data_IF_386712279771
#
_entry.id   IF_386712279771
#
_cell.length_a   1.000
_cell.length_b   1.000
_cell.length_c   1.000
_cell.angle_alpha   90.00
_cell.angle_beta   90.00
_cell.angle_gamma   90.00
#
_symmetry.space_group_name_H-M   'P 1'
#
loop_
_entity.id
_entity.type
_entity.pdbx_description
1 polymer ?
#
# COMPACT_ATOMS: atom_id res chain seq x y z
N UNK A 1 -22.78 27.86 26.42
CA UNK A 1 -22.99 25.98 26.73
C UNK A 1 -21.67 25.51 26.07
N UNK A 2 -20.76 25.45 26.06
CA UNK A 2 -18.88 24.57 26.01
C UNK A 2 -19.54 23.56 25.24
N UNK A 3 -19.04 23.13 23.57
CA UNK A 3 -18.64 22.06 22.77
C UNK A 3 -17.38 21.70 23.67
N UNK A 4 -17.25 20.87 24.22
CA UNK A 4 -16.10 19.83 24.80
C UNK A 4 -15.23 19.37 23.41
N UNK A 5 -14.74 19.55 22.47
CA UNK A 5 -14.43 18.74 22.02
C UNK A 5 -13.46 17.46 21.93
N UNK A 6 -13.51 16.52 21.95
CA UNK A 6 -12.79 15.03 21.29
C UNK A 6 -11.41 14.55 22.25
N UNK A 7 -11.07 15.14 22.85
CA UNK A 7 -9.68 14.69 23.81
C UNK A 7 -10.50 13.69 24.83
N UNK A 8 -10.14 12.35 24.35
CA UNK A 8 -10.13 11.21 25.26
C UNK A 8 -9.21 11.70 26.58
N UNK A 9 -9.57 12.26 28.07
CA UNK A 9 -8.96 12.10 29.13
C UNK A 9 -8.11 11.00 29.82
N UNK A 10 -7.23 11.20 29.48
CA UNK A 10 -6.27 9.78 30.38
C UNK A 10 -7.13 9.16 31.30
N UNK A 11 -7.42 7.25 30.96
CA UNK A 11 -7.88 6.72 32.50
C UNK A 11 -6.63 6.14 32.81
N UNK A 12 -5.42 6.02 32.86
CA UNK A 12 -4.24 6.02 33.04
C UNK A 12 -3.12 6.88 33.47
N UNK A 13 -1.97 6.37 34.15
CA UNK A 13 -0.58 7.39 33.82
C UNK A 13 -0.47 7.78 31.96
N UNK A 14 -0.09 8.86 31.76
CA UNK A 14 0.66 8.97 30.35
C UNK A 14 1.85 8.50 30.98
N UNK A 15 2.80 7.69 30.54
CA UNK A 15 4.17 6.73 30.55
C UNK A 15 5.31 7.81 29.11
N UNK A 16 4.63 8.01 28.15
CA UNK A 16 5.38 8.19 27.22
C UNK A 16 4.74 8.89 25.91
N UNK A 17 4.98 10.18 25.84
CA UNK A 17 3.72 10.88 24.35
C UNK A 17 4.61 11.82 22.98
N UNK A 18 4.91 11.86 22.32
CA UNK A 18 4.71 13.01 21.00
C UNK A 18 4.52 14.04 21.02
N UNK A 19 3.13 14.25 21.26
CA UNK A 19 2.32 15.21 21.90
C UNK A 19 1.46 15.58 20.38
N UNK A 20 1.48 14.51 19.72
CA UNK A 20 0.50 15.01 18.34
C UNK A 20 -0.83 14.65 18.74
N UNK A 21 -1.74 15.93 18.06
CA UNK A 21 -3.34 15.76 19.23
C UNK A 21 -3.59 15.19 17.27
N UNK A 22 -4.85 14.48 17.43
CA UNK A 22 -5.24 13.96 15.81
C UNK A 22 -6.52 15.31 14.67
N UNK A 23 -6.68 16.40 16.07
CA UNK A 23 -7.73 17.21 15.72
C UNK A 23 -6.63 18.53 14.86
N UNK A 24 -5.36 18.60 14.97
CA UNK A 24 -4.85 19.41 14.51
C UNK A 24 -3.32 18.48 13.61
N UNK A 25 -2.56 17.63 14.35
CA UNK A 25 -1.77 16.74 13.35
C UNK A 25 -2.50 15.94 12.73
N UNK A 26 -3.83 15.19 12.74
CA UNK A 26 -4.33 14.37 11.74
C UNK A 26 -5.07 15.06 10.66
N UNK A 27 -5.45 13.99 9.68
CA UNK A 27 -6.43 14.45 8.30
C UNK A 27 -7.70 14.37 8.92
N UNK A 28 -8.50 15.75 8.76
CA UNK A 28 -9.81 15.89 8.84
C UNK A 28 -10.71 15.02 7.87
N UNK A 29 -10.12 14.44 7.30
CA UNK A 29 -11.14 13.28 6.38
C UNK A 29 -10.62 12.05 6.55
N UNK A 30 -11.47 10.86 6.05
CA UNK A 30 -11.16 9.76 6.50
C UNK A 30 -9.82 9.20 5.10
N UNK A 31 -9.81 8.03 5.79
CA UNK A 31 -9.01 7.01 4.11
C UNK A 31 -9.98 6.59 3.27
N UNK A 32 -9.28 6.70 2.55
CA UNK A 32 -10.25 5.89 1.27
C UNK A 32 -9.03 4.72 0.29
N UNK A 33 -10.27 4.26 -0.26
CA UNK A 33 -9.76 2.86 -1.40
C UNK A 33 -9.60 3.86 -2.52
N UNK A 34 -10.34 3.11 -3.73
CA UNK A 34 -10.08 4.02 -5.26
C UNK A 34 -10.82 5.35 -5.26
N UNK A 35 -10.05 5.73 -5.70
CA UNK A 35 -10.51 7.37 -5.95
C UNK A 35 -10.91 7.86 -7.45
N UNK A 36 -12.19 8.01 -7.46
CA UNK A 36 -12.85 8.34 -8.79
C UNK A 36 -12.70 9.65 -9.16
N UNK A 37 -12.43 10.40 -8.04
CA UNK A 37 -12.41 12.35 -7.98
C UNK A 37 -11.55 12.50 -8.67
N UNK A 38 -10.27 11.86 -8.57
CA UNK A 38 -9.11 12.14 -9.27
C UNK A 38 -8.20 11.36 -10.14
N UNK A 39 -7.86 11.85 -11.23
CA UNK A 39 -7.50 10.84 -11.92
C UNK A 39 -6.24 10.23 -12.15
N UNK A 40 -5.33 10.45 -11.53
CA UNK A 40 -3.71 10.73 -11.17
C UNK A 40 -3.25 10.46 -9.27
N UNK A 41 -3.45 9.72 -8.92
CA UNK A 41 -2.62 9.35 -7.66
C UNK A 41 -1.11 9.18 -8.19
N UNK A 42 -0.63 8.90 -8.26
CA UNK A 42 0.62 9.03 -8.67
C UNK A 42 1.21 9.84 -10.62
N UNK A 43 2.25 10.75 -10.36
CA UNK A 43 2.59 11.20 -11.84
C UNK A 43 4.23 10.95 -12.33
N UNK A 44 4.62 11.23 -13.06
CA UNK A 44 6.23 10.80 -13.33
C UNK A 44 6.93 12.01 -12.45
N UNK A 45 6.40 13.46 -11.92
CA UNK A 45 7.33 13.55 -10.71
C UNK A 45 7.53 12.70 -9.71
N UNK A 46 6.50 12.22 -9.45
CA UNK A 46 6.66 10.91 -7.97
C UNK A 46 7.58 9.72 -8.77
N UNK A 47 7.35 9.26 -9.94
CA UNK A 47 8.44 8.41 -9.98
C UNK A 47 10.19 8.83 -10.38
N UNK A 48 10.12 9.82 -10.52
CA UNK A 48 11.18 10.68 -10.77
C UNK A 48 11.72 10.80 -9.17
N UNK A 49 11.25 11.46 -8.57
CA UNK A 49 11.45 11.78 -7.06
C UNK A 49 11.74 10.22 -6.28
N UNK A 50 11.26 9.33 -6.79
CA UNK A 50 11.49 7.91 -5.75
C UNK A 50 13.02 7.21 -6.40
N UNK A 51 13.04 7.13 -8.11
CA UNK A 51 13.90 6.19 -8.80
C UNK A 51 15.06 7.08 -9.27
N UNK A 52 14.91 7.91 -9.46
CA UNK A 52 15.49 9.33 -10.59
C UNK A 52 15.12 9.07 -11.87
N UNK A 53 15.38 10.14 -12.69
CA UNK A 53 15.21 10.71 -13.80
C UNK A 53 15.42 9.27 -15.16
N UNK A 54 16.68 9.21 -14.95
CA UNK A 54 17.59 8.04 -15.69
C UNK A 54 16.53 6.87 -15.66
N UNK A 55 15.96 5.96 -14.92
CA UNK A 55 15.37 4.95 -14.22
C UNK A 55 13.77 4.81 -14.63
N UNK A 56 13.65 5.93 -15.30
CA UNK A 56 11.83 6.38 -15.71
C UNK A 56 11.50 7.10 -16.97
N UNK A 57 12.73 7.79 -16.77
CA UNK A 57 12.12 8.73 -18.22
C UNK A 57 12.91 8.12 -19.30
N UNK A 58 12.29 7.68 -20.88
CA UNK A 58 13.08 7.62 -22.02
C UNK A 58 13.02 8.82 -22.53
N UNK A 59 12.89 9.76 -22.75
CA UNK A 59 13.12 11.35 -22.88
C UNK A 59 12.38 11.95 -21.91
N UNK A 60 13.17 13.06 -21.88
CA UNK A 60 13.13 14.06 -20.86
C UNK A 60 14.39 14.10 -19.19
N UNK A 61 13.74 14.71 -18.22
CA UNK A 61 14.40 14.44 -16.96
C UNK A 61 13.58 15.50 -16.08
N UNK A 62 12.17 16.07 -16.30
CA UNK A 62 11.45 16.67 -15.25
C UNK A 62 10.26 16.13 -15.61
N UNK A 63 9.29 16.67 -14.40
CA UNK A 63 8.16 16.65 -14.42
C UNK A 63 7.09 16.67 -15.61
N UNK A 64 7.89 17.75 -15.99
CA UNK A 64 7.07 18.45 -17.29
C UNK A 64 7.35 17.67 -19.13
N UNK A 65 8.23 16.92 -19.07
CA UNK A 65 9.35 16.18 -20.02
C UNK A 65 9.65 15.23 -20.18
N UNK A 66 9.26 14.58 -19.07
CA UNK A 66 9.22 12.69 -18.58
C UNK A 66 8.48 12.19 -19.66
N UNK A 67 8.93 11.57 -20.53
CA UNK A 67 8.23 10.18 -21.43
C UNK A 67 8.67 8.84 -20.69
N UNK A 68 7.54 8.22 -19.52
CA UNK A 68 8.08 7.32 -19.29
C UNK A 68 8.39 5.98 -19.81
N UNK A 69 9.41 4.81 -19.98
CA UNK A 69 9.48 4.11 -20.12
C UNK A 69 8.32 2.98 -19.68
N UNK A 70 7.90 1.66 -20.36
CA UNK A 70 6.67 1.10 -20.69
C UNK A 70 6.81 0.59 -18.93
N UNK A 71 7.74 0.31 -18.53
CA UNK A 71 8.38 -0.46 -17.26
C UNK A 71 7.78 0.63 -15.97
N UNK A 72 8.16 1.82 -15.96
CA UNK A 72 7.81 2.47 -15.25
C UNK A 72 6.36 3.26 -14.81
N UNK A 73 5.71 3.43 -16.05
CA UNK A 73 4.51 3.03 -16.06
C UNK A 73 3.10 1.93 -15.61
N UNK A 74 3.85 0.97 -16.08
CA UNK A 74 3.42 -0.31 -15.79
C UNK A 74 3.36 -0.36 -14.21
N UNK A 75 4.58 -0.23 -13.48
CA UNK A 75 4.37 -0.10 -11.99
C UNK A 75 3.98 1.06 -11.18
N UNK A 76 3.98 2.17 -11.97
CA UNK A 76 2.85 3.36 -11.60
C UNK A 76 1.63 2.72 -11.79
N UNK A 77 0.38 2.20 -12.47
CA UNK A 77 -0.42 1.67 -12.34
C UNK A 77 -0.60 0.77 -11.38
N UNK A 78 0.46 -0.54 -11.34
CA UNK A 78 0.40 -1.41 -10.65
C UNK A 78 0.40 -1.03 -8.97
N UNK A 79 0.79 0.05 -8.80
CA UNK A 79 0.75 0.97 -7.29
C UNK A 79 -0.15 1.09 -6.90
N UNK A 80 -0.89 1.78 -7.65
CA UNK A 80 -2.16 2.59 -7.74
C UNK A 80 -3.35 1.56 -7.96
N UNK A 81 -3.34 0.60 -8.82
CA UNK A 81 -4.27 -0.64 -8.13
C UNK A 81 -4.69 -1.11 -6.87
N UNK A 82 -3.01 -1.42 -6.63
CA UNK A 82 -2.87 -1.69 -5.01
C UNK A 82 -3.41 -1.00 -4.29
N UNK A 83 -3.40 0.47 -3.99
CA UNK A 83 -4.12 1.51 -3.48
C UNK A 83 -5.71 1.67 -3.09
N UNK A 84 -6.60 0.82 -4.54
CA UNK A 84 -7.47 0.84 -4.09
C UNK A 84 -8.24 0.13 -3.17
N UNK A 85 -7.61 -0.04 -2.65
CA UNK A 85 -7.73 -0.88 -1.11
C UNK A 85 -7.60 -0.03 0.22
N UNK A 86 -7.11 1.01 0.03
CA UNK A 86 -6.99 1.96 1.29
C UNK A 86 -5.47 2.40 1.46
N UNK A 87 -5.27 3.78 1.56
CA UNK A 87 -3.97 4.39 1.86
C UNK A 87 -3.68 4.69 3.51
N UNK A 88 -3.71 3.42 3.88
CA UNK A 88 -3.84 3.67 5.32
C UNK A 88 -1.97 3.98 5.86
N UNK A 89 -1.17 3.52 5.66
CA UNK A 89 0.04 4.08 5.79
C UNK A 89 0.30 5.16 4.86
N UNK A 90 -0.22 5.60 3.98
CA UNK A 90 0.35 6.66 3.65
C UNK A 90 -0.38 8.45 4.47
N UNK A 91 -1.64 7.73 4.98
CA UNK A 91 -1.87 8.99 5.87
C UNK A 91 -1.19 9.11 7.42
N UNK A 92 -0.79 7.88 7.79
CA UNK A 92 -0.12 7.92 8.90
C UNK A 92 1.38 8.58 8.89
N UNK A 93 2.25 8.13 7.73
CA UNK A 93 3.23 8.46 7.48
C UNK A 93 3.11 9.99 6.76
N UNK A 94 2.14 10.43 6.18
CA UNK A 94 1.97 11.90 5.84
C UNK A 94 1.97 12.57 6.91
N UNK A 95 0.68 12.20 8.44
CA UNK A 95 0.77 13.31 8.93
C UNK A 95 1.80 13.44 10.05
N UNK A 96 2.48 11.71 10.23
CA UNK A 96 3.58 12.05 11.04
C UNK A 96 4.57 13.17 10.19
N UNK A 97 4.90 12.95 9.05
CA UNK A 97 5.91 13.56 8.32
C UNK A 97 5.48 15.29 8.66
N UNK A 98 4.17 15.64 8.37
CA UNK A 98 3.81 17.48 8.81
C UNK A 98 4.06 17.22 10.18
N UNK A 99 4.00 16.70 11.03
CA UNK A 99 4.10 16.93 12.39
C UNK A 99 5.53 17.12 13.14
N UNK A 100 6.61 16.75 12.51
CA UNK A 100 7.92 16.93 12.12
C UNK A 100 8.01 17.57 11.66
N UNK A 101 7.57 18.60 10.72
CA UNK A 101 7.87 19.82 9.86
C UNK A 101 8.62 19.22 8.15
N UNK A 102 8.69 17.86 7.66
CA UNK A 102 8.84 17.41 7.16
C UNK A 102 8.52 18.07 5.68
N UNK A 103 8.92 18.51 4.77
CA UNK A 103 8.31 18.82 3.29
C UNK A 103 8.10 18.15 2.29
N UNK A 104 7.04 18.30 1.84
CA UNK A 104 6.38 17.22 0.10
C UNK A 104 6.76 18.15 -0.72
N UNK A 105 7.22 17.79 -1.79
CA UNK A 105 7.69 18.95 -3.03
C UNK A 105 7.74 20.18 -3.09
N UNK A 106 8.77 20.51 -2.22
CA UNK A 106 9.02 21.91 -1.45
C UNK A 106 7.82 22.56 -0.02
N UNK A 107 6.51 21.75 -0.19
CA UNK A 107 5.73 22.67 0.54
C UNK A 107 6.16 22.05 1.90
N UNK A 108 5.77 22.83 2.77
CA UNK A 108 6.76 22.74 4.73
C UNK A 108 5.47 22.90 5.38
N UNK A 109 4.08 23.22 5.25
CA UNK A 109 3.16 23.37 5.99
C UNK A 109 1.35 23.62 5.62
N UNK A 110 0.60 23.34 6.34
CA UNK A 110 -0.81 23.00 5.47
C UNK A 110 -1.28 23.98 4.54
N UNK A 111 -0.77 25.46 5.04
CA UNK A 111 -1.31 25.94 3.94
C UNK A 111 -0.95 26.35 2.60
N UNK A 112 0.42 25.69 2.55
CA UNK A 112 0.96 25.62 0.89
C UNK A 112 0.47 24.64 0.69
N UNK A 113 -0.05 23.65 1.21
CA UNK A 113 -1.67 22.58 0.50
C UNK A 113 -2.63 23.12 -0.06
N UNK A 114 -3.26 23.98 1.14
CA UNK A 114 -4.78 24.65 0.88
C UNK A 114 -4.54 26.05 1.31
N UNK A 115 -5.13 27.03 0.52
CA UNK A 115 -4.75 28.25 1.18
C UNK A 115 -5.94 28.29 2.58
N UNK A 116 -5.82 28.95 3.34
CA UNK A 116 -6.15 29.67 4.78
C UNK A 116 -6.11 28.15 5.35
N UNK A 117 -5.80 26.62 5.21
CA UNK A 117 -5.52 25.76 6.25
C UNK A 117 -4.18 26.10 7.26
N UNK A 118 -4.29 26.09 8.07
CA UNK A 118 -3.86 26.53 9.55
C UNK A 118 -3.27 25.16 10.05
N UNK A 119 -3.49 23.92 10.24
CA UNK A 119 -3.52 22.72 10.27
C UNK A 119 -3.36 21.63 8.93
N UNK A 120 -2.65 20.21 9.31
CA UNK A 120 -3.01 18.98 8.61
C UNK A 120 -4.61 19.04 8.80
N UNK A 121 -5.62 18.87 9.87
CA UNK A 121 -6.86 18.78 9.89
C UNK A 121 -7.84 19.39 8.57
N UNK A 122 -7.43 20.53 8.40
CA UNK A 122 -8.22 21.15 7.70
C UNK A 122 -8.00 21.24 5.94
N UNK A 123 -7.31 20.39 5.60
CA UNK A 123 -6.96 20.02 4.20
C UNK A 123 -8.01 19.08 3.92
N UNK A 124 -8.93 19.44 3.08
CA UNK A 124 -9.64 18.47 2.19
C UNK A 124 -9.13 17.55 1.31
N UNK A 125 -9.74 16.60 1.14
CA UNK A 125 -9.17 15.51 0.06
C UNK A 125 -9.84 16.22 -1.07
N UNK A 126 -8.02 16.62 -1.73
CA UNK A 126 -8.00 17.15 -3.35
C UNK A 126 -6.89 16.76 -3.99
N UNK A 127 -6.86 16.87 -5.35
CA UNK A 127 -5.84 15.97 -5.79
C UNK A 127 -4.21 16.16 -5.32
N UNK A 128 -4.74 17.41 -4.77
CA UNK A 128 -2.68 17.39 -4.13
C UNK A 128 -2.48 16.92 -2.87
N UNK A 129 -3.13 16.86 -2.09
CA UNK A 129 -3.89 16.08 -0.68
C UNK A 129 -3.88 14.87 -1.01
N UNK A 130 -4.12 14.07 -1.85
CA UNK A 130 -4.41 12.61 -2.17
C UNK A 130 -2.60 12.39 -2.40
N UNK A 131 -2.13 13.03 -3.63
CA UNK A 131 -1.17 12.59 -4.10
C UNK A 131 -0.17 12.56 -2.90
N UNK A 132 -0.26 13.64 -1.92
CA UNK A 132 0.52 13.28 -1.10
C UNK A 132 0.22 12.03 -0.44
N UNK A 133 -0.65 11.82 0.22
CA UNK A 133 -0.59 10.48 0.83
C UNK A 133 -0.66 9.16 -0.06
N UNK A 134 -0.64 9.35 -1.51
CA UNK A 134 -0.26 7.95 -2.59
C UNK A 134 1.41 7.84 -2.39
N UNK A 135 1.67 8.83 -2.33
CA UNK A 135 3.42 9.32 -2.50
C UNK A 135 3.95 8.11 -1.32
N UNK A 136 3.58 8.78 -0.43
CA UNK A 136 3.80 7.83 0.69
C UNK A 136 3.24 6.17 1.08
N UNK A 137 2.29 6.33 0.77
CA UNK A 137 1.38 4.68 0.60
C UNK A 137 2.49 3.93 -0.16
N UNK A 138 2.85 4.35 -1.52
CA UNK A 138 3.61 3.94 -2.50
C UNK A 138 4.93 2.99 -2.05
N UNK A 139 5.83 4.11 -1.03
CA UNK A 139 6.75 3.72 -0.58
C UNK A 139 6.68 2.54 0.16
N UNK A 140 5.23 2.35 0.91
CA UNK A 140 4.61 1.25 1.82
C UNK A 140 5.34 -0.21 0.69
N UNK A 141 5.31 -0.11 -0.49
CA UNK A 141 5.80 -1.14 -1.02
C UNK A 141 7.40 -1.66 -1.92
N UNK A 142 7.98 -0.98 -1.31
CA UNK A 142 9.81 -0.51 -1.23
C UNK A 142 10.27 -1.77 -0.90
N UNK A 143 10.99 -2.45 -0.67
CA UNK A 143 12.26 -3.28 0.15
C UNK A 143 12.77 -2.34 1.27
N UNK A 144 13.15 -1.33 1.24
CA UNK A 144 13.91 -0.38 2.24
C UNK A 144 12.54 0.02 3.57
N UNK A 145 11.20 -0.10 3.53
CA UNK A 145 9.97 0.17 4.46
C UNK A 145 10.20 -1.32 5.26
N UNK A 146 10.04 -2.85 4.34
CA UNK A 146 10.25 -3.90 5.09
C UNK A 146 10.77 -4.31 5.54
N UNK A 147 12.23 -4.02 5.06
CA UNK A 147 13.34 -4.79 5.83
C UNK A 147 13.60 -4.55 7.51
N UNK A 148 13.23 -3.05 7.70
CA UNK A 148 12.96 -2.87 9.65
C UNK A 148 11.83 -4.05 10.08
N UNK A 149 10.92 -3.50 8.76
CA UNK A 149 9.56 -4.42 9.65
C UNK A 149 9.31 -6.21 9.95
N UNK A 150 10.13 -6.54 9.21
CA UNK A 150 10.06 -8.14 9.22
C UNK A 150 10.37 -8.41 10.87
N UNK A 151 11.76 -8.44 10.94
CA UNK A 151 12.07 -8.31 12.37
C UNK A 151 10.90 -7.88 13.47
N UNK A 152 10.52 -6.93 13.64
CA UNK A 152 9.43 -6.14 14.70
C UNK A 152 8.33 -7.11 14.79
N UNK A 153 7.83 -7.89 13.82
CA UNK A 153 6.70 -8.88 13.81
C UNK A 153 7.09 -10.42 14.93
N UNK A 154 8.30 -10.23 14.59
CA UNK A 154 8.96 -11.60 16.09
C UNK A 154 8.74 -10.87 16.96
N UNK A 155 8.61 -9.89 17.12
CA UNK A 155 8.79 -9.28 18.75
C UNK A 155 7.80 -9.38 19.64
N UNK A 156 7.72 -9.77 21.16
CA UNK A 156 6.33 -9.21 21.65
C UNK A 156 5.77 -8.41 21.79
N UNK A 157 4.50 -8.22 22.22
CA UNK A 157 3.73 -6.92 22.15
C UNK A 157 4.12 -6.01 23.56
N UNK A 158 4.64 -6.70 24.32
CA UNK A 158 5.25 -5.78 25.51
C UNK A 158 6.73 -5.19 24.54
N UNK A 159 7.52 -5.71 23.88
CA UNK A 159 8.72 -4.96 23.39
C UNK A 159 8.60 -4.29 21.89
N UNK A 160 7.46 -4.56 21.30
CA UNK A 160 6.72 -3.38 20.38
C UNK A 160 6.13 -2.05 20.77
N UNK A 161 5.60 -2.05 22.40
CA UNK A 161 5.24 -1.03 23.33
C UNK A 161 6.15 -0.30 23.72
N UNK A 162 7.35 -0.98 23.95
CA UNK A 162 8.87 -0.09 24.58
C UNK A 162 9.46 0.37 23.73
N UNK A 163 9.62 -0.48 22.33
CA UNK A 163 10.01 0.35 21.17
C UNK A 163 9.12 1.97 20.76
N UNK A 164 8.33 1.76 20.44
CA UNK A 164 7.18 2.98 20.59
C UNK A 164 7.56 3.90 21.90
N UNK A 165 7.81 3.41 23.04
CA UNK A 165 8.40 4.45 24.27
C UNK A 165 9.33 4.89 23.89
N UNK A 166 10.64 4.25 24.02
CA UNK A 166 11.48 4.80 23.33
C UNK A 166 11.63 5.84 22.64
N UNK A 167 10.97 5.51 21.54
CA UNK A 167 10.95 6.76 20.49
C UNK A 167 10.46 7.69 20.62
N UNK A 168 8.94 8.07 21.97
CA UNK A 168 8.70 8.80 21.81
C UNK A 168 9.69 10.35 22.72
N UNK A 169 10.32 8.95 23.77
CA UNK A 169 11.16 9.75 24.59
C UNK A 169 12.52 10.65 23.68
N UNK A 170 12.72 9.69 23.05
CA UNK A 170 14.17 10.11 22.31
C UNK A 170 13.79 10.84 21.05
N UNK A 171 12.65 10.84 20.28
CA UNK A 171 12.45 11.54 19.21
C UNK A 171 13.23 11.52 18.09
N UNK A 172 14.12 10.21 17.79
CA UNK A 172 15.16 10.57 16.91
C UNK A 172 14.52 10.36 15.35
N UNK A 173 13.63 9.22 15.76
CA UNK A 173 13.20 8.47 14.39
C UNK A 173 11.86 8.81 15.08
N UNK A 174 10.80 8.13 14.14
CA UNK A 174 8.84 7.93 14.65
C UNK A 174 8.83 6.34 13.78
N UNK A 175 7.64 5.91 14.50
CA UNK A 175 6.84 4.58 13.76
C UNK A 175 5.62 4.86 13.13
N UNK A 176 5.01 4.22 12.34
CA UNK A 176 3.87 3.75 12.11
C UNK A 176 3.86 2.25 12.75
N UNK A 177 2.58 2.15 13.67
CA UNK A 177 2.01 0.93 13.88
C UNK A 177 1.00 0.01 12.85
N UNK A 178 1.52 -1.00 12.24
CA UNK A 178 0.76 -2.15 11.95
C UNK A 178 0.08 -2.96 12.22
N UNK A 179 -1.41 -3.12 12.31
CA UNK A 179 -1.57 -4.36 13.05
C UNK A 179 -2.52 -5.10 11.87
N UNK A 180 -2.38 -6.37 12.24
CA UNK A 180 -3.33 -7.69 11.42
C UNK A 180 -3.90 -8.40 12.41
N UNK A 181 -4.93 -8.94 10.98
CA UNK A 181 -5.94 -9.73 11.47
C UNK A 181 -5.47 -11.47 11.21
N UNK A 182 -5.44 -12.23 11.73
CA UNK A 182 -4.72 -13.70 11.40
C UNK A 182 -6.33 -14.73 11.81
N UNK A 183 -6.58 -14.92 10.50
CA UNK A 183 -7.97 -15.59 10.24
C UNK A 183 -7.79 -16.94 10.11
N UNK A 184 -7.10 -18.03 10.30
CA UNK A 184 -7.35 -19.48 10.24
C UNK A 184 -5.76 -19.64 9.59
N UNK A 185 -5.09 -18.94 10.09
CA UNK A 185 -3.59 -19.07 10.42
C UNK A 185 -3.38 -18.33 8.63
N UNK A 186 -3.93 -17.51 8.21
CA UNK A 186 -3.78 -16.21 7.45
C UNK A 186 -3.85 -15.31 7.80
N UNK A 187 -3.09 -14.25 7.16
CA UNK A 187 -3.57 -12.99 7.55
C UNK A 187 -3.95 -12.44 6.45
N UNK A 188 -5.58 -11.59 6.96
CA UNK A 188 -6.50 -11.39 6.01
C UNK A 188 -6.60 -9.99 5.63
N UNK A 189 -6.13 -9.15 7.00
CA UNK A 189 -6.84 -7.23 6.99
C UNK A 189 -6.01 -7.01 7.69
N UNK A 190 -5.03 -5.62 6.65
CA UNK A 190 -3.86 -4.93 7.84
C UNK A 190 -4.81 -3.83 7.56
N UNK A 191 -4.15 -2.90 9.20
CA UNK A 191 -3.93 -1.34 9.11
C UNK A 191 -3.03 -0.66 9.48
N UNK A 192 -2.65 0.29 9.40
CA UNK A 192 -1.38 1.52 9.82
C UNK A 192 -2.13 2.41 10.25
N UNK A 193 -1.60 2.77 11.50
CA UNK A 193 -2.09 3.66 12.64
C UNK A 193 -0.59 4.11 12.74
N UNK A 194 -0.69 5.64 13.48
CA UNK A 194 0.16 6.71 14.23
C UNK A 194 0.48 6.33 15.78
N UNK A 195 1.04 5.55 16.26
CA UNK A 195 1.33 5.55 18.05
C UNK A 195 1.76 7.02 18.79
N UNK A 196 0.90 7.77 19.79
CA UNK A 196 0.90 9.14 19.74
C UNK A 196 1.02 9.29 21.38
N UNK A 197 1.15 8.13 22.05
CA UNK A 197 1.07 8.05 23.54
C UNK A 197 1.23 6.53 24.36
N UNK A 198 2.01 6.28 25.47
CA UNK A 198 1.69 5.14 25.81
C UNK A 198 1.22 5.36 27.26
N UNK A 199 0.37 4.61 27.88
CA UNK A 199 -0.60 5.10 28.92
C UNK A 199 -0.14 3.56 29.86
N UNK A 200 -0.21 3.71 31.21
CA UNK A 200 0.01 2.87 31.90
C UNK A 200 -1.55 2.81 32.49
N UNK A 201 -2.05 1.12 32.05
CA UNK A 201 -3.32 1.28 32.97
C UNK A 201 -3.26 0.45 34.07
N UNK A 202 -2.16 0.19 34.82
CA UNK A 202 -1.98 -0.71 36.26
C UNK A 202 -2.19 -1.87 35.73
N UNK A 203 -2.04 -3.24 36.43
CA UNK A 203 -2.15 -4.80 36.37
C UNK A 203 -1.53 -5.54 35.41
N UNK A 204 -0.21 -4.80 34.62
CA UNK A 204 0.43 -5.27 33.19
C UNK A 204 -0.30 -4.42 32.03
N UNK A 205 -1.40 -3.96 32.06
CA UNK A 205 -1.81 -3.56 30.97
C UNK A 205 -2.05 -1.81 30.57
N UNK A 206 -1.38 -1.95 29.28
CA UNK A 206 -1.03 -0.24 28.71
C UNK A 206 -2.11 -0.23 27.52
N UNK A 207 -2.45 0.86 27.70
CA UNK A 207 -3.11 1.45 25.87
C UNK A 207 -1.86 2.54 25.52
N UNK A 208 -1.36 1.69 23.98
CA UNK A 208 -0.88 2.53 22.76
C UNK A 208 -2.14 3.48 22.64
N UNK A 209 -2.00 5.29 22.67
CA UNK A 209 -3.27 5.63 21.94
C UNK A 209 -2.25 6.41 20.88
N UNK A 210 -3.45 5.90 19.80
CA UNK A 210 -3.12 6.36 18.50
C UNK A 210 -3.74 7.42 17.95
N UNK A 211 -3.60 7.64 17.06
CA UNK A 211 -3.88 8.41 15.84
C UNK A 211 -4.51 7.13 14.65
N UNK A 212 -5.81 6.77 14.47
CA UNK A 212 -6.71 6.43 13.35
C UNK A 212 -7.07 7.02 11.91
N UNK A 213 -6.36 6.79 11.45
CA UNK A 213 -6.58 7.65 9.96
C UNK A 213 -8.43 6.96 9.12
N UNK A 214 -8.87 5.89 9.77
CA UNK A 214 -10.08 5.59 10.08
C UNK A 214 -11.22 6.45 10.47
N UNK A 215 -10.67 7.27 11.65
CA UNK A 215 -11.28 8.27 12.32
C UNK A 215 -10.84 9.33 12.67
N UNK A 216 -10.81 10.51 11.85
CA UNK A 216 -10.05 11.85 11.53
C UNK A 216 -10.40 12.31 13.58
N UNK A 217 -10.07 13.05 13.97
CA UNK A 217 -9.84 13.76 14.81
C UNK A 217 -10.27 13.03 16.59
N UNK A 218 -10.04 11.60 16.43
CA UNK A 218 -10.78 10.69 17.48
C UNK A 218 -9.12 9.90 17.84
N UNK A 219 -9.20 10.16 18.90
CA UNK A 219 -8.09 9.44 20.08
C UNK A 219 -8.35 8.08 19.98
N UNK A 220 -7.75 6.82 19.42
CA UNK A 220 -7.97 5.31 19.72
C UNK A 220 -7.00 4.89 20.69
N UNK A 221 -7.06 3.14 20.92
CA UNK A 221 -5.71 2.90 22.10
C UNK A 221 -5.91 1.25 21.32
N UNK A 222 -4.81 1.22 21.58
CA UNK A 222 -4.69 -0.72 20.99
C UNK A 222 -4.44 -0.96 22.69
N UNK A 223 -4.90 -2.14 23.27
CA UNK A 223 -4.57 -2.42 24.07
C UNK A 223 -3.20 -3.33 23.98
N UNK A 224 -2.28 -3.45 25.31
CA UNK A 224 -1.40 -4.35 25.41
C UNK A 224 -1.27 -4.95 26.89
N UNK A 225 -1.07 -6.16 26.73
CA UNK A 225 -1.26 -7.34 28.32
C UNK A 225 0.05 -7.60 28.08
N UNK A 226 1.11 -7.00 28.88
CA UNK A 226 2.48 -7.27 29.13
C UNK A 226 2.59 -8.50 29.47
N UNK A 227 1.92 -8.95 30.54
CA UNK A 227 1.53 -10.28 30.98
C UNK A 227 1.45 -11.66 30.55
N UNK A 228 0.50 -11.34 29.73
CA UNK A 228 0.28 -12.46 28.58
C UNK A 228 0.57 -12.29 27.65
N UNK A 229 1.23 -11.17 27.01
CA UNK A 229 2.15 -10.95 25.65
C UNK A 229 1.19 -11.10 24.95
N UNK A 230 -0.01 -10.46 24.91
CA UNK A 230 -1.16 -10.11 24.26
C UNK A 230 -1.60 -8.85 23.80
N UNK A 231 -2.21 -8.30 22.69
CA UNK A 231 -2.81 -7.26 21.99
C UNK A 231 -4.10 -7.26 21.65
N UNK A 232 -5.02 -6.45 21.90
CA UNK A 232 -6.35 -6.15 21.46
C UNK A 232 -6.63 -4.93 20.53
N UNK A 233 -7.28 -4.46 19.47
CA UNK A 233 -7.35 -3.34 18.66
C UNK A 233 -8.66 -3.25 17.89
N UNK A 234 -9.86 -2.12 18.61
CA UNK A 234 -10.92 -2.16 18.42
C UNK A 234 -11.25 -1.43 16.86
N UNK A 235 -11.24 -1.87 15.63
CA UNK A 235 -11.33 -0.84 14.68
C UNK A 235 -12.26 -1.40 13.09
N UNK A 236 -12.40 -0.80 12.03
CA UNK A 236 -12.30 -0.85 10.59
C UNK A 236 -10.95 -0.92 9.89
N UNK A 237 -10.49 -1.65 9.43
CA UNK A 237 -9.70 -1.39 7.94
C UNK A 237 -10.49 -0.98 7.01
N UNK A 238 -11.38 -1.04 6.58
CA UNK A 238 -11.90 0.28 5.40
C UNK A 238 -13.18 1.06 6.21
N UNK A 239 -12.93 2.45 6.10
CA UNK A 239 -14.11 2.92 7.23
C UNK A 239 -15.56 2.94 6.95
N UNK A 240 -15.34 2.42 5.64
CA UNK A 240 -17.20 1.38 4.98
C UNK A 240 -17.94 0.37 6.00
N UNK A 241 -16.78 -0.50 6.86
CA UNK A 241 -17.16 -1.32 7.11
C UNK A 241 -17.16 -1.59 8.61
N UNK A 242 -18.02 -2.52 9.10
CA UNK A 242 -18.21 -2.51 10.46
C UNK A 242 -16.65 -2.79 10.86
N UNK A 243 -16.61 -2.07 12.13
CA UNK A 243 -15.44 -2.58 13.05
C UNK A 243 -15.72 -3.53 13.84
N UNK A 244 -14.11 -4.35 14.31
CA UNK A 244 -13.87 -5.98 14.82
C UNK A 244 -12.76 -5.76 15.25
N UNK A 245 -12.54 -6.59 16.15
CA UNK A 245 -11.55 -6.94 17.28
C UNK A 245 -10.72 -7.56 16.30
N UNK A 246 -9.47 -6.97 15.95
CA UNK A 246 -8.06 -7.05 16.32
C UNK A 246 -7.51 -7.52 17.22
N UNK A 247 -7.09 -9.39 17.45
CA UNK A 247 -6.51 -9.40 18.23
C UNK A 247 -5.49 -10.37 17.85
N UNK A 248 -4.53 -10.47 19.22
CA UNK A 248 -2.91 -11.11 18.55
C UNK A 248 -2.47 -11.06 20.02
N UNK A 249 -1.03 -12.10 19.95
CA UNK A 249 0.00 -12.45 21.17
C UNK A 249 1.13 -12.30 20.45
N UNK A 250 2.37 -12.91 21.05
CA UNK A 250 4.06 -13.04 20.54
C UNK A 250 3.91 -14.12 19.83
N UNK A 251 2.96 -14.89 19.51
CA UNK A 251 2.93 -16.53 18.68
C UNK A 251 2.28 -15.74 16.85
N UNK A 252 1.75 -15.06 17.28
CA UNK A 252 0.37 -14.29 16.01
C UNK A 252 1.49 -13.84 14.75
N UNK A 253 2.39 -13.10 15.53
CA UNK A 253 3.31 -12.07 14.39
C UNK A 253 2.18 -10.88 13.69
N UNK A 254 1.54 -10.48 14.59
CA UNK A 254 0.41 -9.00 13.56
C UNK A 254 0.81 -8.04 14.36
N UNK A 255 1.59 -7.38 15.13
CA UNK A 255 1.85 -6.02 15.37
C UNK A 255 3.07 -6.03 15.07
N UNK A 256 3.67 -4.81 14.32
CA UNK A 256 4.33 -4.74 13.75
C UNK A 256 5.11 -2.86 13.59
N UNK A 257 6.26 -2.50 14.00
CA UNK A 257 6.63 -1.37 13.09
C UNK A 257 6.78 -0.93 11.80
N UNK A 258 6.74 0.25 11.33
CA UNK A 258 7.77 0.58 10.16
C UNK A 258 8.51 2.19 10.40
N UNK A 259 9.63 2.27 9.89
CA UNK A 259 10.52 3.66 10.43
C UNK A 259 9.81 4.86 9.36
N UNK A 260 9.95 6.16 9.88
CA UNK A 260 9.68 7.16 9.14
C UNK A 260 11.29 7.73 8.41
N UNK A 261 12.23 7.20 9.07
CA UNK A 261 13.39 7.47 8.52
C UNK A 261 13.61 6.18 7.09
N UNK A 262 12.87 5.24 7.02
CA UNK A 262 13.15 4.96 6.06
C UNK A 262 12.43 5.75 4.52
N UNK A 263 11.41 6.38 4.71
CA UNK A 263 10.26 7.24 4.11
C UNK A 263 11.08 8.72 3.72
N UNK A 264 12.12 8.54 4.00
CA UNK A 264 13.26 9.72 4.10
C UNK A 264 14.71 9.50 3.32
N UNK A 265 14.73 8.70 2.30
CA UNK A 265 15.88 8.53 1.41
C UNK A 265 15.79 9.12 0.04
N UNK A 266 16.87 9.65 -0.58
CA UNK A 266 16.77 10.85 -1.44
C UNK A 266 16.52 9.86 -2.84
N UNK A 267 16.49 8.38 -2.84
CA UNK A 267 15.71 7.89 -3.94
C UNK A 267 15.92 5.99 -2.98
N UNK A 268 14.89 5.41 -3.82
CA UNK A 268 14.91 4.39 -3.80
C UNK A 268 15.59 3.42 -4.86
N UNK A 269 15.74 2.02 -4.16
CA UNK A 269 15.88 0.87 -4.97
C UNK A 269 14.81 0.84 -6.05
N UNK A 270 15.37 0.84 -7.37
CA UNK A 270 14.39 0.72 -8.73
C UNK A 270 13.64 -0.88 -8.94
N UNK A 271 12.33 -1.24 -8.82
CA UNK A 271 12.17 -2.32 -8.40
C UNK A 271 12.12 -3.13 -9.65
N UNK A 272 12.22 -2.47 -10.78
CA UNK A 272 11.37 -2.51 -12.30
C UNK A 272 13.09 -2.17 -13.05
N UNK A 273 14.21 -1.99 -12.57
CA UNK A 273 15.24 -1.32 -13.60
C UNK A 273 16.24 -2.70 -13.79
N UNK A 274 16.23 -3.47 -13.07
CA UNK A 274 17.03 -4.23 -13.38
C UNK A 274 16.89 -5.67 -14.51
N UNK A 275 16.15 -4.94 -15.51
CA UNK A 275 16.28 -5.34 -17.04
C UNK A 275 17.64 -5.19 -17.62
N UNK A 276 18.49 -5.42 -17.69
CA UNK A 276 19.76 -5.74 -18.46
C UNK A 276 19.67 -7.40 -19.11
N UNK A 277 19.58 -6.82 -20.65
CA UNK A 277 19.51 -7.76 -21.16
C UNK A 277 21.04 -8.03 -21.56
N UNK A 278 21.82 -9.22 -21.11
CA UNK A 278 22.70 -10.01 -21.39
C UNK A 278 22.81 -10.92 -20.09
N UNK A 279 23.00 -11.95 -21.28
CA UNK A 279 23.84 -13.49 -20.36
C UNK A 279 24.56 -13.24 -19.70
N UNK A 280 24.38 -13.76 -18.47
CA UNK A 280 25.36 -15.09 -18.37
C UNK A 280 24.42 -15.76 -16.30
N UNK A 281 24.55 -17.03 -16.81
CA UNK A 281 24.13 -17.82 -15.66
C UNK A 281 24.57 -18.07 -14.33
N UNK A 282 23.99 -18.47 -13.27
CA UNK A 282 24.46 -18.55 -12.01
C UNK A 282 24.12 -17.11 -11.07
N UNK A 283 23.09 -17.34 -10.77
CA UNK A 283 22.92 -16.77 -9.31
C UNK A 283 21.46 -17.45 -8.97
N UNK A 284 21.80 -19.09 -8.80
CA UNK A 284 20.21 -19.58 -7.85
C UNK A 284 20.59 -19.23 -6.25
N UNK A 285 20.14 -18.56 -6.12
CA UNK A 285 19.64 -18.62 -4.65
C UNK A 285 19.37 -17.05 -3.97
N UNK A 286 18.04 -16.88 -3.80
CA UNK A 286 17.33 -16.17 -3.00
C UNK A 286 15.81 -15.34 -2.82
N UNK A 287 15.05 -16.07 -2.31
CA UNK A 287 13.30 -15.51 -1.78
C UNK A 287 12.26 -16.07 -1.99
N UNK A 288 12.47 -17.46 -2.08
CA UNK A 288 10.92 -18.21 -1.67
C UNK A 288 11.08 -19.30 -0.91
N UNK A 289 11.04 -19.27 0.59
CA UNK A 289 10.16 -20.45 1.13
C UNK A 289 10.09 -20.09 2.64
N UNK A 290 8.67 -20.03 3.48
CA UNK A 290 8.68 -19.97 4.73
C UNK A 290 8.92 -19.22 5.86
N UNK A 291 7.77 -19.20 6.54
CA UNK A 291 7.16 -18.24 7.68
C UNK A 291 7.48 -16.63 8.01
N UNK A 292 5.92 -16.16 7.37
CA UNK A 292 5.49 -14.99 7.34
C UNK A 292 5.43 -14.18 5.80
N UNK A 293 4.41 -14.25 4.67
CA UNK A 293 4.83 -13.87 3.65
C UNK A 293 6.01 -12.32 3.74
N UNK A 294 6.69 -12.04 3.36
CA UNK A 294 7.75 -10.90 3.00
C UNK A 294 7.13 -10.00 2.08
N UNK A 295 5.42 -10.14 1.72
CA UNK A 295 5.10 -9.29 0.48
C UNK A 295 3.46 -8.88 1.24
N UNK A 296 3.12 -8.50 2.37
CA UNK A 296 2.01 -8.31 3.27
C UNK A 296 1.56 -6.62 3.33
N UNK A 297 0.96 -5.73 2.22
CA UNK A 297 1.06 -4.48 3.01
C UNK A 297 -0.15 -4.33 3.88
N UNK A 298 -0.36 -3.39 4.82
CA UNK A 298 -1.74 -3.19 5.83
C UNK A 298 -2.51 -2.14 5.28
N UNK A 299 -2.64 -2.50 3.52
CA UNK A 299 -3.88 -1.79 2.86
C UNK A 299 -4.71 -3.17 1.98
N UNK A 300 -5.76 -2.98 2.45
CA UNK A 300 -6.79 -4.10 2.76
C UNK A 300 -6.45 -5.16 1.25
N UNK A 301 -6.24 -6.83 1.41
CA UNK A 301 -6.37 -7.68 0.75
C UNK A 301 -7.89 -7.96 0.57
N UNK A 302 -8.28 -7.44 -0.40
CA UNK A 302 -9.85 -8.10 -1.22
C UNK A 302 -9.74 -10.04 -1.02
N UNK A 303 -10.88 -10.36 -0.42
CA UNK A 303 -10.62 -11.89 -0.77
C UNK A 303 -11.02 -11.41 -2.42
N UNK A 304 -10.30 -12.39 -3.19
CA UNK A 304 -10.86 -12.96 -4.39
C UNK A 304 -12.07 -13.25 -4.26
N UNK A 305 -13.41 -12.07 -4.99
CA UNK A 305 -14.90 -12.50 -5.05
C UNK A 305 -15.32 -14.07 -4.89
N UNK A 306 -16.09 -14.56 -4.87
CA UNK A 306 -16.72 -15.68 -4.46
C UNK A 306 -16.64 -15.73 -6.17
N UNK A 307 -16.25 -16.95 -7.51
CA UNK A 307 -16.39 -16.51 -8.65
C UNK A 307 -17.76 -16.19 -9.00
N UNK A 308 -18.20 -14.91 -9.08
CA UNK A 308 -19.17 -14.92 -10.42
C UNK A 308 -19.11 -16.27 -11.29
N UNK A 309 -20.30 -16.41 -11.91
CA UNK A 309 -20.12 -17.65 -12.88
C UNK A 309 -19.86 -16.75 -14.12
N UNK A 310 -18.43 -17.08 -14.58
CA UNK A 310 -17.98 -15.88 -15.46
C UNK A 310 -18.82 -16.39 -16.82
N UNK A 311 -18.98 -14.90 -17.49
CA UNK A 311 -19.79 -15.22 -19.02
C UNK A 311 -19.00 -16.08 -19.87
N UNK A 312 -19.83 -17.10 -20.52
CA UNK A 312 -19.26 -17.83 -21.78
C UNK A 312 -18.47 -17.50 -22.66
N UNK A 313 -16.66 -17.79 -22.05
CA UNK A 313 -16.34 -17.54 -23.15
C UNK A 313 -15.49 -18.75 -24.33
N UNK A 314 -15.10 -18.70 -25.19
CA UNK A 314 -13.93 -19.64 -25.39
C UNK A 314 -12.39 -19.31 -25.45
N UNK A 315 -12.29 -20.57 -24.93
CA UNK A 315 -10.60 -20.75 -24.72
C UNK A 315 -9.78 -21.32 -25.53
N UNK A 316 -8.81 -20.64 -25.96
CA UNK A 316 -8.00 -21.28 -26.62
C UNK A 316 -6.52 -21.05 -26.27
N UNK A 317 -6.45 -22.72 -25.87
CA UNK A 317 -4.82 -22.16 -25.28
C UNK A 317 -3.92 -23.22 -26.49
N UNK A 318 -2.34 -23.13 -26.54
CA UNK A 318 -1.50 -23.75 -27.30
C UNK A 318 -1.20 -25.26 -26.67
N UNK A 319 -0.11 -25.98 -26.92
CA UNK A 319 1.10 -26.69 -26.06
C UNK A 319 2.45 -26.61 -26.42
N UNK A 320 3.22 -25.70 -25.94
CA UNK A 320 4.25 -25.33 -26.69
C UNK A 320 4.47 -23.87 -27.03
N UNK A 321 5.34 -23.32 -28.23
CA UNK A 321 5.63 -21.85 -28.31
C UNK A 321 5.12 -21.78 -29.53
N UNK A 322 4.23 -21.19 -29.56
CA UNK A 322 3.08 -20.14 -30.84
C UNK A 322 3.21 -19.57 -30.99
N UNK A 323 3.14 -18.67 -32.08
CA UNK A 323 2.42 -17.35 -32.24
C UNK A 323 1.36 -17.46 -32.98
N UNK A 324 0.49 -17.30 -32.07
CA UNK A 324 -0.75 -17.46 -32.08
C UNK A 324 -1.57 -15.96 -33.12
N UNK A 325 -2.19 -15.69 -34.34
CA UNK A 325 -3.16 -14.91 -34.59
C UNK A 325 -4.38 -15.11 -35.11
N UNK A 326 -5.49 -14.71 -34.25
CA UNK A 326 -6.77 -14.86 -34.02
C UNK A 326 -7.69 -14.29 -35.05
N UNK A 327 -8.40 -13.88 -35.85
CA UNK A 327 -8.93 -13.31 -36.71
C UNK A 327 -10.43 -13.29 -36.80
N UNK A 328 -11.75 -12.43 -35.88
CA UNK A 328 -12.45 -12.61 -36.63
C UNK A 328 -13.95 -12.62 -37.79
N UNK A 329 -14.73 -12.96 -38.21
CA UNK A 329 -15.23 -12.77 -39.30
C UNK A 329 -15.68 -11.30 -39.79
N UNK A 330 -15.39 -10.11 -38.73
CA UNK A 330 -14.99 -9.06 -39.35
C UNK A 330 -13.84 -8.72 -39.38
N UNK A 331 -12.73 -9.23 -39.29
CA UNK A 331 -11.80 -8.85 -39.98
C UNK A 331 -10.91 -7.95 -38.55
N UNK A 332 -11.18 -8.51 -37.66
CA UNK A 332 -10.44 -7.89 -35.98
C UNK A 332 -9.79 -9.36 -35.65
N UNK A 333 -8.71 -8.71 -35.03
CA UNK A 333 -7.37 -9.76 -34.79
C UNK A 333 -7.08 -10.10 -33.33
N UNK A 334 -6.76 -10.74 -32.82
CA UNK A 334 -6.26 -11.18 -31.41
C UNK A 334 -5.00 -12.26 -31.52
N UNK A 335 -3.71 -11.83 -30.69
CA UNK A 335 -2.43 -12.09 -30.91
C UNK A 335 -1.09 -11.68 -31.66
N UNK A 336 -0.40 -12.56 -31.86
CA UNK A 336 1.26 -12.18 -32.36
C UNK A 336 0.86 -12.44 -34.16
N UNK A 337 1.31 -10.89 -34.78
CA UNK A 337 1.14 -11.29 -36.04
C UNK A 337 3.14 -11.63 -36.22
N UNK A 338 3.58 -12.62 -36.33
CA UNK A 338 4.96 -12.65 -37.08
C UNK A 338 5.91 -12.32 -37.84
N UNK A 339 5.01 -11.73 -39.33
CA UNK A 339 5.74 -11.04 -40.13
C UNK A 339 5.52 -9.41 -40.07
N UNK A 340 4.28 -8.76 -39.37
CA UNK A 340 4.54 -7.34 -38.44
C UNK A 340 5.53 -7.30 -37.37
N UNK A 341 5.79 -8.46 -36.75
CA UNK A 341 6.41 -8.17 -35.15
C UNK A 341 5.40 -7.74 -34.52
N UNK A 342 4.23 -7.54 -34.26
CA UNK A 342 2.75 -6.91 -33.97
C UNK A 342 1.97 -7.44 -33.07
N UNK A 343 1.54 -7.59 -31.88
CA UNK A 343 0.49 -7.99 -31.32
C UNK A 343 -1.02 -7.29 -31.28
N UNK A 344 -1.39 -7.97 -31.83
CA UNK A 344 -3.61 -7.56 -32.43
C UNK A 344 -4.18 -7.48 -30.74
N UNK A 345 -4.93 -6.48 -30.35
CA UNK A 345 -5.81 -7.50 -29.54
C UNK A 345 -7.19 -6.69 -29.49
N UNK A 346 -7.91 -6.40 -30.84
CA UNK A 346 -8.99 -5.81 -31.97
C UNK A 346 -10.58 -6.45 -31.42
N UNK A 347 -10.59 -7.76 -30.62
CA UNK A 347 -11.81 -8.71 -30.25
C UNK A 347 -12.21 -7.80 -28.61
N UNK A 348 -13.52 -7.08 -28.86
CA UNK A 348 -13.94 -5.83 -28.06
C UNK A 348 -14.38 -7.15 -26.53
N UNK A 349 -13.24 -7.01 -25.80
CA UNK A 349 -13.69 -8.42 -23.92
C UNK A 349 -12.40 -9.31 -23.87
N UNK A 350 -12.49 -9.41 -25.58
CA UNK A 350 -10.80 -10.39 -25.76
C UNK A 350 -9.55 -10.20 -24.58
N UNK A 351 -9.58 -11.13 -23.39
CA UNK A 351 -8.21 -11.06 -22.76
C UNK A 351 -7.06 -12.21 -23.23
N UNK A 352 -5.61 -11.67 -23.70
CA UNK A 352 -4.78 -12.48 -23.97
C UNK A 352 -3.90 -12.33 -22.15
N UNK A 353 -3.81 -13.71 -21.75
CA UNK A 353 -2.83 -14.37 -20.93
C UNK A 353 -1.32 -14.75 -21.45
N UNK A 354 -0.03 -13.82 -21.68
CA UNK A 354 0.65 -13.91 -21.90
C UNK A 354 1.59 -14.62 -21.11
N UNK A 355 1.30 -15.70 -20.30
CA UNK A 355 2.09 -16.19 -19.41
C UNK A 355 3.70 -16.43 -19.82
N UNK A 356 4.74 -15.74 -19.14
CA UNK A 356 5.79 -15.55 -19.59
C UNK A 356 6.41 -16.96 -19.22
N UNK A 357 6.89 -17.70 -19.88
CA UNK A 357 7.81 -18.96 -19.28
C UNK A 357 9.15 -18.71 -19.14
N UNK A 358 9.54 -19.71 -18.08
CA UNK A 358 10.42 -19.32 -16.94
C UNK A 358 11.71 -20.25 -18.10
N UNK A 359 11.76 -20.37 -19.09
CA UNK A 359 12.91 -20.80 -19.70
C UNK A 359 12.87 -22.77 -19.49
N UNK A 360 12.37 -23.14 -18.83
CA UNK A 360 12.25 -24.45 -18.88
C UNK A 360 11.25 -25.45 -19.33
N UNK A 361 10.42 -24.83 -18.85
CA UNK A 361 8.13 -25.40 -19.60
C UNK A 361 8.20 -24.14 -20.54
N UNK A 362 7.65 -24.59 -21.67
CA UNK A 362 7.11 -23.89 -22.70
C UNK A 362 5.93 -23.74 -21.91
N UNK A 363 5.04 -22.75 -21.29
CA UNK A 363 3.50 -22.36 -21.32
C UNK A 363 2.93 -21.69 -22.61
N UNK A 364 2.15 -22.55 -23.08
CA UNK A 364 1.35 -21.93 -23.75
C UNK A 364 0.58 -20.77 -23.63
N UNK A 365 0.44 -19.72 -24.47
CA UNK A 365 -0.27 -18.38 -24.50
C UNK A 365 -1.98 -18.79 -24.81
N UNK A 366 -2.64 -18.28 -23.43
CA UNK A 366 -3.50 -18.67 -23.16
C UNK A 366 -5.00 -17.41 -23.66
N UNK A 367 -5.07 -17.67 -24.62
CA UNK A 367 -6.88 -16.41 -25.53
C UNK A 367 -7.94 -16.60 -24.85
N UNK A 368 -8.38 -15.72 -24.25
CA UNK A 368 -10.16 -15.62 -23.97
C UNK A 368 -10.98 -14.96 -24.52
N UNK A 369 -11.67 -15.36 -25.24
CA UNK A 369 -12.95 -14.72 -26.10
C UNK A 369 -13.78 -14.78 -25.81
N UNK A 370 -14.61 -13.59 -25.50
CA UNK A 370 -16.40 -13.58 -25.25
C UNK A 370 -17.04 -14.44 -25.93
N UNK A 371 -18.32 -14.94 -25.82
CA UNK A 371 -19.47 -15.55 -26.71
C UNK A 371 -19.91 -14.05 -26.48
N UNK A 372 -20.73 -13.58 -27.95
CA UNK A 372 -21.53 -12.68 -28.12
C UNK A 372 -23.23 -13.48 -27.53
N UNK A 373 -23.25 -12.68 -26.66
CA UNK A 373 -24.80 -13.40 -25.60
C UNK A 373 -26.42 -13.46 -26.77
N UNK A 374 -26.10 -12.76 -28.07
CA UNK A 374 -26.84 -12.47 -28.86
C UNK A 374 -27.23 -14.22 -29.84
N UNK A 375 -25.98 -14.75 -30.21
CA UNK A 375 -25.95 -15.92 -30.64
C UNK A 375 -25.45 -17.27 -30.04
N UNK A 376 -24.77 -17.06 -28.79
CA UNK A 376 -23.62 -17.70 -28.05
C UNK A 376 -22.71 -19.13 -28.84
N UNK A 377 -22.26 -17.77 -29.87
CA UNK A 377 -21.06 -17.71 -31.00
C UNK A 377 -19.90 -16.86 -30.00
N UNK A 378 -18.49 -17.16 -30.24
CA UNK A 378 -18.00 -16.66 -30.17
C UNK A 378 -17.40 -15.44 -31.40
N UNK A 379 -17.09 -14.38 -30.98
CA UNK A 379 -16.60 -13.11 -31.58
C UNK A 379 -16.28 -12.99 -32.66
#
# INVERSE_FOLDING_TARGET
MAFSFGHLRPRGEIVASIGFDPTVNGFGFRNFGKNPDFDEDLTADDLIRMFGADNVCIEGSTAQDCVLYETADRWMQSSIEKMNNGHCDGFSVSSLRMFIGKPFKGRKNPAAFQSGAVNLFDLKKNQLTCNYVSFYQTLTFLKETYTFRGPTFAKKPSEIMEMIAEMMESKKDYYTLEVWMLENGKFTRGHAIVPISVEDMGDDVFHINVYDNNYPGETKFVVINTKNETWRYHTANNPAETARDYVGSASTHTLGLKRLSDRALPRYECPFCDEDESSDGNNKDSLYHRAVPFYMNASYFQPSPTPKPEPPSLTISSSGDVDLLITDPAGKRLGYDSAKKTTFNEIVGAITNLITGDGDEDTPPEYYIPVNPSNNKPY
#
